data_IF_966636644809
#
_entry.id   IF_966636644809
#
_cell.length_a   1.000
_cell.length_b   1.000
_cell.length_c   1.000
_cell.angle_alpha   90.00
_cell.angle_beta   90.00
_cell.angle_gamma   90.00
#
_symmetry.space_group_name_H-M   'P 1'
#
loop_
_entity.id
_entity.type
_entity.pdbx_description
1 polymer ?
#
# COMPACT_ATOMS: atom_id res chain seq x y z
N UNK A 1 -4.18 8.85 -15.75
CA UNK A 1 -4.83 8.03 -14.75
C UNK A 1 -3.94 6.87 -14.49
N UNK A 2 -2.72 6.19 -14.02
CA UNK A 2 -2.34 4.98 -13.76
C UNK A 2 -3.16 4.43 -13.24
N UNK A 3 -4.37 3.41 -13.21
CA UNK A 3 -4.78 2.74 -12.67
C UNK A 3 -3.61 1.48 -12.38
N UNK A 4 -3.50 1.26 -11.10
CA UNK A 4 -2.26 0.32 -10.82
C UNK A 4 -3.21 -0.99 -11.02
N UNK A 5 -3.34 -1.47 -12.33
CA UNK A 5 -4.03 -2.78 -12.73
C UNK A 5 -3.29 -4.09 -12.34
N UNK A 6 -2.80 -4.04 -10.92
CA UNK A 6 -1.94 -5.03 -10.35
C UNK A 6 -2.65 -7.06 -10.91
N UNK A 7 -3.43 -6.94 -10.99
CA UNK A 7 -3.94 -8.25 -11.16
C UNK A 7 -4.12 -8.74 -12.26
N UNK A 8 -4.11 -7.71 -12.85
CA UNK A 8 -3.79 -7.79 -15.03
C UNK A 8 -2.07 -8.03 -15.14
N UNK A 9 -1.39 -6.80 -14.51
CA UNK A 9 0.10 -6.95 -14.52
C UNK A 9 0.45 -8.81 -13.85
N UNK A 10 -0.12 -8.96 -12.68
CA UNK A 10 0.03 -10.72 -12.44
C UNK A 10 0.00 -11.53 -13.38
N UNK A 11 -0.79 -11.46 -14.09
CA UNK A 11 -1.69 -12.52 -15.20
C UNK A 11 -0.29 -12.83 -16.35
N UNK A 12 0.40 -11.39 -16.64
CA UNK A 12 1.27 -10.88 -17.61
C UNK A 12 2.26 -11.85 -16.65
N UNK A 13 2.80 -11.63 -15.84
CA UNK A 13 4.32 -12.28 -15.47
C UNK A 13 3.87 -13.34 -15.30
N UNK A 14 2.31 -14.25 -15.26
CA UNK A 14 2.31 -15.54 -15.04
C UNK A 14 2.66 -16.29 -16.04
N UNK A 15 2.32 -15.44 -17.05
CA UNK A 15 2.18 -16.25 -18.92
C UNK A 15 3.47 -16.39 -19.27
N UNK A 16 4.71 -14.92 -18.88
CA UNK A 16 5.98 -14.93 -18.93
C UNK A 16 6.91 -16.16 -18.44
N UNK A 17 6.40 -16.40 -16.81
CA UNK A 17 6.91 -17.42 -16.48
C UNK A 17 6.84 -19.30 -16.39
N UNK A 18 5.43 -19.12 -17.21
CA UNK A 18 5.08 -20.45 -17.97
C UNK A 18 5.97 -20.64 -19.10
N UNK A 19 5.95 -19.47 -19.92
CA UNK A 19 6.79 -19.68 -21.31
C UNK A 19 8.13 -19.94 -21.04
N UNK A 20 9.13 -18.80 -20.21
CA UNK A 20 10.46 -18.89 -19.32
C UNK A 20 10.00 -19.82 -17.85
N UNK A 21 9.95 -20.51 -17.47
CA UNK A 21 9.96 -20.59 -15.65
C UNK A 21 11.99 -20.61 -15.18
N UNK A 22 12.45 -19.46 -16.25
CA UNK A 22 14.03 -19.46 -15.66
C UNK A 22 13.62 -17.35 -15.44
N UNK A 23 12.99 -16.80 -16.32
CA UNK A 23 12.98 -15.64 -16.27
C UNK A 23 12.62 -14.83 -14.72
N UNK A 24 13.78 -14.15 -14.49
CA UNK A 24 14.31 -13.15 -13.48
C UNK A 24 13.20 -12.35 -13.50
N UNK A 25 13.13 -11.48 -14.56
CA UNK A 25 12.05 -10.25 -14.68
C UNK A 25 10.74 -10.51 -14.45
N UNK A 26 10.73 -11.65 -14.99
CA UNK A 26 9.03 -12.74 -14.95
C UNK A 26 8.75 -12.64 -13.19
N UNK A 27 9.47 -13.24 -12.56
CA UNK A 27 9.62 -13.58 -11.04
C UNK A 27 9.74 -12.25 -10.23
N UNK A 28 10.48 -11.27 -10.41
CA UNK A 28 10.82 -9.82 -9.84
C UNK A 28 9.23 -9.12 -9.96
N UNK A 29 8.88 -8.77 -11.33
CA UNK A 29 7.73 -8.35 -11.70
C UNK A 29 6.45 -8.97 -10.91
N UNK A 30 6.42 -10.26 -11.16
CA UNK A 30 5.17 -10.86 -10.33
C UNK A 30 5.38 -10.26 -8.99
N UNK A 31 6.45 -10.54 -8.33
CA UNK A 31 7.29 -10.24 -6.74
C UNK A 31 6.35 -8.30 -6.43
N UNK A 32 6.64 -7.74 -7.84
CA UNK A 32 6.69 -6.49 -7.55
C UNK A 32 5.07 -6.16 -7.32
N UNK A 33 4.33 -6.72 -8.24
CA UNK A 33 2.91 -6.81 -8.34
C UNK A 33 2.13 -7.23 -6.74
N UNK A 34 2.74 -8.65 -6.28
CA UNK A 34 2.02 -9.03 -5.07
C UNK A 34 2.22 -8.17 -4.00
N UNK A 35 3.29 -7.43 -3.61
CA UNK A 35 3.57 -6.32 -2.81
C UNK A 35 2.83 -4.59 -2.96
N UNK A 36 1.99 -4.89 -4.16
CA UNK A 36 1.59 -3.53 -4.66
C UNK A 36 2.61 -2.22 -4.77
N UNK A 37 3.81 -2.61 -5.79
CA UNK A 37 4.57 -1.87 -5.72
C UNK A 37 4.20 -0.99 -7.06
N UNK A 38 4.54 0.22 -6.63
CA UNK A 38 3.95 1.42 -7.71
C UNK A 38 5.49 2.25 -7.69
N UNK A 39 6.42 2.53 -8.91
CA UNK A 39 7.07 3.74 -9.03
C UNK A 39 6.78 4.65 -9.64
N UNK A 40 7.19 5.83 -8.53
CA UNK A 40 6.79 7.59 -8.86
C UNK A 40 7.77 7.97 -8.88
N UNK A 41 8.04 9.04 -9.01
CA UNK A 41 8.71 10.61 -9.86
C UNK A 41 8.61 11.05 -8.91
N UNK A 42 9.96 11.35 -7.93
CA UNK A 42 9.62 12.47 -6.89
C UNK A 42 10.15 13.61 -6.95
N UNK A 43 9.29 14.66 -7.50
CA UNK A 43 9.06 15.94 -7.51
C UNK A 43 10.46 16.84 -7.72
N UNK A 44 11.32 16.62 -6.56
CA UNK A 44 12.36 17.15 -6.27
C UNK A 44 13.63 16.59 -6.89
N UNK A 45 13.84 15.27 -6.57
CA UNK A 45 14.85 14.85 -7.05
C UNK A 45 15.01 14.12 -8.30
N UNK A 46 13.38 14.03 -9.76
CA UNK A 46 13.21 13.83 -10.34
C UNK A 46 13.86 11.54 -10.12
N UNK A 47 14.28 11.33 -8.95
CA UNK A 47 14.22 10.13 -9.16
C UNK A 47 12.63 9.15 -9.25
N UNK A 48 12.87 7.74 -9.53
CA UNK A 48 11.91 6.88 -9.14
C UNK A 48 11.99 6.53 -7.55
N UNK A 49 10.82 6.49 -7.28
CA UNK A 49 10.74 5.96 -5.69
C UNK A 49 10.20 5.22 -5.54
N UNK A 50 9.92 3.71 -4.93
CA UNK A 50 8.98 3.06 -5.13
C UNK A 50 7.93 3.33 -3.80
N UNK A 51 6.35 2.94 -3.66
CA UNK A 51 5.16 3.26 -2.95
C UNK A 51 4.54 1.65 -3.19
N UNK A 52 4.01 1.74 -2.19
CA UNK A 52 3.49 0.40 -1.60
C UNK A 52 1.68 0.67 -1.62
N UNK A 53 1.38 -0.50 -2.20
CA UNK A 53 -0.06 -0.07 -2.42
C UNK A 53 -1.28 -0.92 -1.54
N UNK A 54 -0.10 -2.25 -1.30
CA UNK A 54 -0.70 -3.23 -0.71
C UNK A 54 0.46 -3.80 0.45
N UNK A 55 -0.21 -3.93 1.58
CA UNK A 55 0.38 -4.31 3.37
C UNK A 55 0.77 -6.26 2.79
N UNK A 56 1.62 -6.99 2.91
CA UNK A 56 2.36 -7.75 2.80
C UNK A 56 3.00 -8.40 4.30
N UNK A 57 3.08 -9.36 5.17
CA UNK A 57 3.33 -9.44 6.45
C UNK A 57 4.45 -10.04 6.09
N UNK A 58 4.76 -10.79 5.13
CA UNK A 58 6.08 -11.32 4.71
C UNK A 58 6.92 -10.71 4.04
N UNK A 59 8.65 -10.51 4.53
CA UNK A 59 9.28 -9.64 4.00
C UNK A 59 9.38 -10.23 2.67
N UNK A 60 9.81 -9.43 1.89
CA UNK A 60 10.08 -9.36 0.59
C UNK A 60 11.49 -10.37 0.12
N UNK A 61 12.35 -10.24 0.75
CA UNK A 61 13.51 -11.05 0.85
C UNK A 61 13.07 -12.77 1.32
N UNK A 62 11.64 -12.98 1.96
CA UNK A 62 11.48 -14.25 2.25
C UNK A 62 10.11 -14.73 1.30
N UNK A 63 9.76 -13.95 0.09
CA UNK A 63 8.92 -14.22 -0.92
C UNK A 63 9.48 -15.03 -1.54
N UNK A 64 8.79 -16.31 -1.95
CA UNK A 64 9.29 -17.66 -2.80
C UNK A 64 9.35 -17.07 -4.65
N UNK A 65 8.69 -16.09 -5.16
CA UNK A 65 9.14 -15.66 -6.11
C UNK A 65 10.21 -14.58 -6.47
N UNK A 66 10.23 -13.88 -5.33
CA UNK A 66 11.36 -13.21 -5.25
C UNK A 66 12.84 -13.98 -5.28
N UNK A 67 13.02 -15.27 -4.07
CA UNK A 67 14.05 -15.77 -4.38
C UNK A 67 14.10 -16.49 -5.46
N UNK A 68 13.24 -16.69 -6.25
CA UNK A 68 13.82 -17.44 -8.04
C UNK A 68 13.92 -16.51 -8.06
N UNK A 69 13.78 -15.04 -8.35
CA UNK A 69 14.37 -13.84 -9.20
C UNK A 69 15.73 -13.99 -8.72
N UNK A 70 16.25 -13.56 -7.54
CA UNK A 70 17.62 -13.46 -7.35
C UNK A 70 18.20 -15.02 -7.74
N UNK A 71 17.30 -16.28 -8.03
CA UNK A 71 18.43 -17.24 -8.50
C UNK A 71 18.75 -17.54 -9.78
N UNK A 72 18.06 -16.92 -10.54
CA UNK A 72 17.83 -16.66 -12.26
C UNK A 72 18.61 -15.31 -12.69
N UNK A 73 18.43 -14.44 -12.20
CA UNK A 73 19.20 -12.94 -12.55
C UNK A 73 20.86 -12.93 -12.98
N UNK A 74 21.40 -12.60 -13.33
CA UNK A 74 22.73 -12.57 -13.66
C UNK A 74 23.43 -11.83 -12.63
N UNK A 75 24.29 -11.37 -12.40
CA UNK A 75 25.26 -10.80 -11.20
C UNK A 75 24.67 -9.43 -11.12
N UNK A 76 24.62 -8.34 -12.19
CA UNK A 76 24.32 -7.03 -12.26
C UNK A 76 23.00 -6.98 -11.83
N UNK A 77 21.85 -8.04 -12.39
CA UNK A 77 20.62 -8.01 -12.51
C UNK A 77 20.12 -8.24 -10.77
N UNK A 78 20.92 -9.19 -10.33
CA UNK A 78 20.82 -9.58 -9.14
C UNK A 78 20.66 -8.28 -8.30
N UNK A 79 22.33 -7.79 -8.15
CA UNK A 79 22.45 -6.01 -7.38
C UNK A 79 20.96 -5.12 -7.14
N UNK A 80 20.61 -5.21 -8.37
CA UNK A 80 19.19 -3.92 -8.75
C UNK A 80 18.20 -4.70 -7.55
N UNK A 81 18.21 -5.78 -7.71
CA UNK A 81 16.90 -6.45 -7.14
C UNK A 81 17.09 -6.61 -5.68
N UNK A 82 18.59 -6.80 -4.85
CA UNK A 82 18.69 -7.09 -3.30
C UNK A 82 18.55 -5.11 -2.77
N UNK A 83 18.82 -4.53 -4.04
CA UNK A 83 19.02 -2.94 -3.18
C UNK A 83 17.51 -2.66 -3.63
N UNK A 84 16.13 -2.81 -4.74
CA UNK A 84 15.32 -2.54 -4.57
C UNK A 84 14.59 -3.00 -2.95
N UNK A 85 14.76 -4.40 -3.16
CA UNK A 85 14.21 -5.19 -2.16
C UNK A 85 14.61 -4.75 -0.54
N UNK A 86 15.66 -4.47 -0.32
CA UNK A 86 16.21 -3.35 1.05
C UNK A 86 14.87 -2.54 0.89
N UNK A 87 15.26 -1.58 -0.22
CA UNK A 87 14.31 0.05 0.33
C UNK A 87 12.83 -0.67 0.27
N UNK A 88 11.88 -1.26 -0.67
CA UNK A 88 10.91 -1.93 -0.20
C UNK A 88 10.47 -2.41 1.07
N UNK A 89 11.00 -3.24 1.73
CA UNK A 89 11.04 -4.00 2.89
C UNK A 89 11.25 -2.85 3.60
N UNK A 90 12.29 -1.84 3.63
CA UNK A 90 12.22 -1.03 5.00
C UNK A 90 10.97 0.23 4.75
N UNK A 91 10.22 0.54 3.54
CA UNK A 91 8.75 0.63 3.42
C UNK A 91 7.96 0.30 4.34
N UNK A 92 8.09 -1.26 4.59
CA UNK A 92 6.78 -2.13 4.78
C UNK A 92 7.14 -2.09 6.18
N UNK A 93 8.12 -2.42 6.55
CA UNK A 93 8.40 -3.19 8.29
C UNK A 93 8.06 -1.89 9.02
N UNK A 94 7.87 -0.57 8.71
CA UNK A 94 6.92 -0.15 9.87
C UNK A 94 5.77 -0.72 9.87
N UNK A 95 4.99 -0.45 8.75
CA UNK A 95 3.40 -0.64 8.64
C UNK A 95 3.42 -2.51 8.97
N UNK A 96 4.11 -2.98 9.32
CA UNK A 96 3.90 -4.53 9.40
C UNK A 96 4.23 -4.45 11.30
N UNK A 97 5.05 -3.73 11.44
CA UNK A 97 5.10 -3.23 13.26
C UNK A 97 3.90 -2.58 13.49
N UNK A 98 3.40 -2.42 12.83
CA UNK A 98 2.05 -1.31 13.19
C UNK A 98 0.66 -2.32 13.07
N UNK A 99 0.97 -3.36 11.93
CA UNK A 99 -0.44 -4.17 12.00
C UNK A 99 0.18 -5.08 13.37
N UNK A 100 0.95 -4.91 13.47
CA UNK A 100 1.38 -6.74 14.28
C UNK A 100 1.38 -6.16 15.82
N UNK A 101 1.73 -5.27 16.63
CA UNK A 101 1.48 -4.62 17.28
C UNK A 101 0.14 -3.08 17.66
N UNK A 102 -0.12 -2.77 16.50
CA UNK A 102 -0.90 -1.32 16.46
C UNK A 102 -2.21 -1.76 17.21
N UNK A 103 -3.01 -1.37 17.57
CA UNK A 103 -4.44 -0.65 17.70
C UNK A 103 -5.55 -1.27 16.50
N UNK A 104 -6.41 -3.08 16.91
CA UNK A 104 -7.17 -2.67 16.15
C UNK A 104 -8.09 -1.87 16.14
N UNK A 105 -8.52 -1.77 14.74
CA UNK A 105 -9.58 -0.69 14.46
C UNK A 105 -11.30 -1.79 13.75
N UNK A 106 -12.15 -1.35 14.86
CA UNK A 106 -13.22 -1.92 14.14
C UNK A 106 -13.55 -1.40 12.62
N UNK A 107 -13.70 -0.24 12.54
CA UNK A 107 -14.45 -0.25 11.12
C UNK A 107 -12.81 1.30 10.59
N UNK A 108 -12.75 1.30 9.53
CA UNK A 108 -12.42 2.14 8.69
C UNK A 108 -13.10 2.56 7.55
N UNK A 109 -13.09 4.76 7.75
CA UNK A 109 -13.71 4.91 6.84
C UNK A 109 -12.91 5.65 5.47
N UNK A 110 -13.22 5.16 4.45
CA UNK A 110 -12.42 5.73 3.40
C UNK A 110 -13.38 6.68 2.79
N UNK A 111 -12.93 7.72 2.44
CA UNK A 111 -13.26 9.18 1.98
C UNK A 111 -12.23 9.64 1.42
N UNK A 112 -13.22 10.84 0.38
CA UNK A 112 -12.10 11.78 -0.29
C UNK A 112 -12.25 13.03 0.95
N UNK A 113 -11.40 13.68 1.26
CA UNK A 113 -11.15 14.79 2.16
C UNK A 113 -11.45 16.00 1.79
N UNK A 114 -11.03 16.49 0.48
CA UNK A 114 -10.75 17.54 -0.59
C UNK A 114 -11.45 17.85 -1.45
N UNK A 115 -12.23 18.81 -2.41
CA UNK A 115 -11.90 18.67 -3.43
C UNK A 115 -10.90 19.52 -4.17
N UNK A 116 -10.77 19.96 -5.48
CA UNK A 116 -9.78 20.51 -6.00
C UNK A 116 -9.17 22.18 -5.90
N UNK A 117 -10.30 22.46 -5.26
CA UNK A 117 -10.41 24.49 -4.56
C UNK A 117 -9.75 23.97 -3.71
N UNK A 118 -9.40 22.82 -2.62
CA UNK A 118 -9.32 22.68 -1.30
C UNK A 118 -10.57 22.76 -0.20
N UNK A 119 -11.80 22.90 -0.92
CA UNK A 119 -12.74 22.80 0.12
C UNK A 119 -13.12 21.36 0.65
N UNK A 120 -13.65 21.43 1.61
CA UNK A 120 -14.54 19.73 2.58
C UNK A 120 -15.38 19.25 1.05
N UNK A 121 -14.85 17.99 1.31
CA UNK A 121 -16.31 17.42 0.35
C UNK A 121 -17.33 17.15 1.86
N UNK A 122 -18.84 16.61 0.60
CA UNK A 122 -19.94 16.17 1.58
C UNK A 122 -19.22 15.05 2.31
N UNK A 123 -18.95 14.07 1.71
CA UNK A 123 -18.26 12.87 1.89
C UNK A 123 -17.76 12.53 3.10
N UNK A 124 -16.43 13.82 3.28
CA UNK A 124 -15.62 14.21 4.91
C UNK A 124 -16.30 14.52 5.90
N UNK A 125 -17.65 15.89 5.78
CA UNK A 125 -18.75 15.98 6.50
C UNK A 125 -19.39 14.70 7.14
N UNK A 126 -19.81 14.09 6.31
CA UNK A 126 -20.54 12.48 6.35
C UNK A 126 -19.46 11.57 7.26
N UNK A 127 -18.15 11.67 6.92
CA UNK A 127 -17.52 10.29 7.81
C UNK A 127 -17.05 11.24 9.04
N UNK A 128 -16.82 12.55 9.40
CA UNK A 128 -16.83 12.82 10.54
C UNK A 128 -18.42 12.88 11.44
N UNK A 129 -19.39 12.65 11.06
CA UNK A 129 -20.34 12.28 11.70
C UNK A 129 -20.40 11.05 12.15
N UNK A 130 -20.33 9.96 11.15
CA UNK A 130 -19.93 8.79 11.67
C UNK A 130 -19.03 8.30 12.38
N UNK A 131 -18.16 8.99 12.58
CA UNK A 131 -16.76 8.65 13.58
C UNK A 131 -17.26 8.98 14.61
N UNK A 132 -18.10 9.94 14.57
CA UNK A 132 -18.47 10.61 16.31
C UNK A 132 -19.75 9.55 17.04
N UNK A 133 -20.46 9.69 15.92
CA UNK A 133 -21.49 7.63 16.22
C UNK A 133 -20.64 7.20 16.55
N UNK A 134 -19.99 6.63 15.70
CA UNK A 134 -19.60 5.26 16.19
C UNK A 134 -18.44 5.24 17.44
N UNK A 135 -17.56 6.04 17.25
CA UNK A 135 -16.97 6.08 18.97
C UNK A 135 -17.82 6.36 19.88
N UNK A 136 -18.75 7.04 19.78
CA UNK A 136 -20.06 7.59 21.12
C UNK A 136 -20.45 5.90 21.23
N UNK A 137 -20.27 4.50 20.47
CA UNK A 137 -20.85 3.73 20.87
C UNK A 137 -19.18 2.65 21.29
N UNK A 138 -18.38 3.14 21.20
CA UNK A 138 -17.35 2.39 21.97
C UNK A 138 -16.94 1.68 20.41
N UNK A 139 -17.11 1.58 19.32
CA UNK A 139 -16.20 1.08 18.41
C UNK A 139 -14.96 2.14 18.14
N UNK A 140 -13.72 1.17 17.71
CA UNK A 140 -12.47 1.91 17.56
C UNK A 140 -12.12 2.19 16.00
N UNK A 141 -12.48 3.59 15.26
CA UNK A 141 -12.67 3.94 14.45
C UNK A 141 -11.28 4.42 13.91
N UNK A 142 -10.82 3.90 12.56
CA UNK A 142 -9.84 4.46 12.14
C UNK A 142 -11.05 5.74 10.94
N UNK A 143 -10.38 7.23 11.23
CA UNK A 143 -10.79 8.35 10.25
C UNK A 143 -9.27 9.08 10.32
N UNK A 144 -8.69 9.42 8.88
CA UNK A 144 -7.41 10.01 8.47
C UNK A 144 -7.62 11.26 8.86
N UNK A 145 -8.34 12.36 9.18
CA UNK A 145 -8.42 13.68 9.69
C UNK A 145 -8.22 13.31 11.51
N UNK A 146 -8.77 12.58 12.34
CA UNK A 146 -8.21 12.42 13.51
C UNK A 146 -7.62 11.64 13.49
N UNK A 147 -7.24 10.33 13.39
CA UNK A 147 -6.56 9.58 13.73
C UNK A 147 -5.02 9.85 13.34
N UNK A 148 -4.84 11.03 12.15
CA UNK A 148 -3.72 11.31 11.87
C UNK A 148 -3.08 12.42 12.30
N UNK A 149 -4.26 13.17 12.87
CA UNK A 149 -3.89 15.07 13.43
C UNK A 149 -2.54 14.88 14.57
N UNK A 150 -2.86 13.79 15.40
CA UNK A 150 -0.97 13.61 16.53
C UNK A 150 0.00 12.77 15.69
N UNK A 151 0.10 12.73 14.63
CA UNK A 151 0.83 12.26 13.74
C UNK A 151 2.16 13.08 12.78
N UNK A 152 1.94 14.40 13.26
CA UNK A 152 2.57 15.41 12.45
C UNK A 152 4.18 14.97 12.40
N UNK A 153 4.79 15.06 10.65
CA UNK A 153 6.05 14.43 10.87
C UNK A 153 6.17 13.09 10.56
N UNK A 154 5.17 12.02 10.49
CA UNK A 154 5.36 10.91 10.49
C UNK A 154 5.03 10.36 9.29
N UNK A 155 5.41 9.56 8.65
CA UNK A 155 4.96 8.30 7.01
C UNK A 155 3.75 8.54 7.43
N UNK A 156 2.54 8.49 6.47
CA UNK A 156 0.89 8.32 6.57
C UNK A 156 0.57 7.43 6.47
N UNK A 157 1.40 6.26 5.17
CA UNK A 157 1.12 5.55 4.19
C UNK A 157 0.84 4.12 4.95
N UNK A 158 1.86 4.03 6.13
CA UNK A 158 2.41 2.98 6.73
C UNK A 158 1.17 2.34 7.43
N UNK A 159 0.76 3.90 8.15
CA UNK A 159 -0.28 3.78 9.40
C UNK A 159 -1.59 3.60 8.81
N UNK A 160 -1.77 4.06 7.67
CA UNK A 160 -3.23 3.72 6.87
C UNK A 160 -2.91 2.15 6.19
N UNK A 161 -2.33 1.77 5.77
CA UNK A 161 -2.32 0.13 5.37
C UNK A 161 -2.57 -0.42 6.19
N UNK A 162 -1.72 -0.26 7.74
CA UNK A 162 -2.03 -0.92 9.05
C UNK A 162 -3.67 -1.01 9.62
N UNK A 163 -3.97 0.26 9.78
CA UNK A 163 -5.40 0.38 10.05
C UNK A 163 -5.88 -0.31 9.20
N UNK A 164 -6.15 -0.59 7.60
CA UNK A 164 -6.85 -0.94 7.20
C UNK A 164 -6.93 -2.36 7.05
N UNK A 165 -5.94 -2.86 7.34
CA UNK A 165 -5.65 -4.76 7.52
C UNK A 165 -6.16 -5.18 8.89
N UNK A 166 -5.90 -3.92 9.93
CA UNK A 166 -6.51 -4.51 10.82
C UNK A 166 -8.20 -4.27 11.24
N UNK A 167 -8.60 -3.43 10.17
CA UNK A 167 -10.39 -3.34 10.42
C UNK A 167 -11.61 -4.38 9.88
N UNK A 168 -11.98 -4.38 10.56
CA UNK A 168 -13.21 -5.54 10.44
C UNK A 168 -14.26 -4.90 9.30
N UNK A 169 -14.71 -3.93 8.94
CA UNK A 169 -15.46 -3.07 8.16
C UNK A 169 -15.07 -1.95 7.70
N UNK A 170 -14.99 -2.04 6.57
CA UNK A 170 -14.48 -0.83 5.60
C UNK A 170 -15.70 -0.07 5.31
N UNK A 171 -15.73 1.00 5.29
CA UNK A 171 -17.05 2.12 4.88
C UNK A 171 -16.34 3.02 4.07
N UNK A 172 -16.58 2.88 2.74
CA UNK A 172 -16.59 3.46 1.32
C UNK A 172 -17.59 4.88 1.55
N UNK A 173 -17.12 5.80 1.62
CA UNK A 173 -18.04 7.10 1.42
C UNK A 173 -17.68 7.39 -0.03
N UNK A 174 -18.64 7.37 -1.35
CA UNK A 174 -18.44 7.89 -2.49
C UNK A 174 -19.14 9.12 -2.50
N UNK A 175 -18.22 9.65 -3.35
CA UNK A 175 -18.85 11.63 -3.96
C UNK A 175 -20.13 10.71 -4.96
N UNK A 176 -20.72 11.48 -5.85
CA UNK A 176 -20.89 11.75 -7.04
C UNK A 176 -20.42 10.91 -8.22
N UNK A 177 -21.34 10.17 -8.75
CA UNK A 177 -19.85 10.39 -10.13
C UNK A 177 -19.89 11.43 -10.91
N UNK A 178 -18.41 11.19 -11.28
CA UNK A 178 -18.70 12.54 -12.62
C UNK A 178 -18.80 11.65 -13.52
#
# INVERSE_FOLDING_TARGET
RNRCEFDRAIRYYEDLIEQDPRDAEGYFGLTLCKYGIEYVQDPYSGKRIPTCRRLQMIPMAQDEDYKKAIRYADDEVRQVYEEECVKIDKILARARILAANGEKFDVFISYKESEEDGSRTEASVIAQDLYERLTSQGYRVFFSRKTLEDMAGLEYEPVIYSALHSAKVLLLLGTKPE
#
